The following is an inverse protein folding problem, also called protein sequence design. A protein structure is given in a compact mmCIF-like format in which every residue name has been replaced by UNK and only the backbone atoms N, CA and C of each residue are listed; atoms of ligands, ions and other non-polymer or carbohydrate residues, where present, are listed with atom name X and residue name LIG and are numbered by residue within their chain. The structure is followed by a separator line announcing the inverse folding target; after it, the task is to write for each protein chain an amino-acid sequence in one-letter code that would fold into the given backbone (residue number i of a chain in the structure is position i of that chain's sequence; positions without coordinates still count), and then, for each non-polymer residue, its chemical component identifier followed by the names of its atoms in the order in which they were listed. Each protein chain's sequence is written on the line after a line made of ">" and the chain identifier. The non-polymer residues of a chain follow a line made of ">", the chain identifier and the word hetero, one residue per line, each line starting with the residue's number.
data_IF_391167707288
#
_entry.id   IF_391167707288
#
_cell.length_a   1.000
_cell.length_b   1.000
_cell.length_c   1.000
_cell.angle_alpha   90.00
_cell.angle_beta   90.00
_cell.angle_gamma   90.00
#
_symmetry.space_group_name_H-M   'P 1'
#
loop_
_entity.id
_entity.type
_entity.pdbx_description
1 polymer ?
#
# COMPACT_ATOMS: atom_id res chain seq x y z
N UNK A 1 -65.10 63.07 -17.17
CA UNK A 1 -64.13 62.16 -17.37
C UNK A 1 -64.29 60.82 -17.30
N UNK A 2 -64.71 60.33 -18.53
CA UNK A 2 -65.10 58.72 -19.03
C UNK A 2 -64.01 57.69 -18.44
N UNK A 3 -63.41 56.85 -17.38
CA UNK A 3 -62.83 56.40 -17.23
C UNK A 3 -62.84 55.42 -18.00
N UNK A 4 -62.30 54.77 -19.23
CA UNK A 4 -62.61 53.85 -20.58
C UNK A 4 -62.64 52.39 -19.15
N UNK A 5 -63.56 51.78 -20.11
CA UNK A 5 -63.28 50.07 -19.09
C UNK A 5 -62.03 49.18 -19.64
N UNK A 6 -60.82 50.11 -20.65
CA UNK A 6 -59.57 49.76 -20.47
C UNK A 6 -58.89 50.06 -19.45
N UNK A 7 -59.16 51.11 -18.71
CA UNK A 7 -58.25 51.28 -17.65
C UNK A 7 -58.69 50.87 -16.31
N UNK A 8 -59.80 50.41 -16.21
CA UNK A 8 -60.28 49.65 -15.21
C UNK A 8 -59.63 48.24 -15.21
N UNK A 9 -60.02 47.72 -16.17
CA UNK A 9 -59.32 46.24 -16.35
C UNK A 9 -57.81 45.98 -16.55
N UNK A 10 -56.66 47.28 -16.36
CA UNK A 10 -55.70 47.25 -16.45
C UNK A 10 -55.01 47.35 -15.19
N UNK A 11 -55.88 48.29 -14.35
CA UNK A 11 -55.74 48.41 -13.19
C UNK A 11 -55.69 47.39 -12.07
N UNK A 12 -57.11 46.43 -12.61
CA UNK A 12 -57.28 44.75 -12.04
C UNK A 12 -56.17 44.37 -12.38
N UNK A 13 -55.50 44.07 -13.77
CA UNK A 13 -54.51 43.36 -13.83
C UNK A 13 -53.29 43.58 -13.57
N UNK A 14 -52.99 44.55 -12.96
CA UNK A 14 -51.82 44.80 -11.90
C UNK A 14 -51.76 44.64 -10.69
N UNK A 15 -53.26 44.99 -10.36
CA UNK A 15 -53.56 44.41 -8.71
C UNK A 15 -53.39 43.00 -8.45
N UNK A 16 -53.83 42.13 -9.75
CA UNK A 16 -53.31 40.78 -10.21
C UNK A 16 -52.24 40.08 -9.94
N UNK A 17 -51.53 40.85 -11.02
CA UNK A 17 -50.35 40.41 -11.10
C UNK A 17 -48.96 40.95 -9.89
N UNK A 18 -49.85 42.02 -8.82
CA UNK A 18 -48.98 42.30 -7.72
C UNK A 18 -49.23 41.54 -6.68
N UNK A 19 -50.27 41.13 -6.72
CA UNK A 19 -50.86 39.78 -5.40
C UNK A 19 -50.09 38.40 -5.91
N UNK A 20 -50.37 38.38 -7.04
CA UNK A 20 -49.38 36.93 -8.02
C UNK A 20 -48.00 37.13 -7.56
N UNK A 21 -47.50 38.25 -7.48
CA UNK A 21 -46.01 38.42 -7.23
C UNK A 21 -46.51 38.51 -5.20
N UNK A 22 -46.62 38.84 -4.95
CA UNK A 22 -46.78 38.84 -3.24
C UNK A 22 -47.22 37.34 -2.76
N UNK A 23 -47.68 36.51 -3.63
CA UNK A 23 -48.10 35.24 -2.93
C UNK A 23 -46.58 34.20 -3.63
N UNK A 24 -45.97 34.32 -4.49
CA UNK A 24 -45.18 33.44 -4.91
C UNK A 24 -43.44 34.01 -4.50
N UNK A 25 -44.18 34.79 -3.17
CA UNK A 25 -42.24 35.14 -2.22
C UNK A 25 -42.10 34.26 -0.80
N UNK A 26 -43.79 33.51 -0.66
CA UNK A 26 -43.35 32.41 0.17
C UNK A 26 -42.78 30.87 -0.04
N UNK A 27 -41.20 31.01 -1.04
CA UNK A 27 -40.60 29.99 -1.41
C UNK A 27 -39.82 29.76 0.26
N UNK A 28 -39.83 28.29 0.93
CA UNK A 28 -39.01 28.17 2.51
C UNK A 28 -37.87 28.07 1.81
N UNK A 29 -37.24 28.62 1.80
CA UNK A 29 -35.67 28.61 1.75
C UNK A 29 -34.90 26.80 2.70
N UNK A 30 -34.92 26.71 2.00
CA UNK A 30 -34.67 24.90 2.11
C UNK A 30 -32.69 25.26 2.78
N UNK A 31 -32.58 24.81 4.52
CA UNK A 31 -31.25 24.50 4.51
C UNK A 31 -31.00 23.45 4.94
N UNK A 32 -29.76 23.39 4.85
CA UNK A 32 -29.03 22.06 5.19
C UNK A 32 -27.87 22.38 6.26
N UNK A 33 -28.08 21.35 7.42
CA UNK A 33 -27.29 20.97 8.03
C UNK A 33 -26.68 19.83 8.46
N UNK A 34 -25.51 19.87 9.57
CA UNK A 34 -24.95 18.49 9.96
C UNK A 34 -25.10 18.74 11.33
N UNK A 35 -25.58 17.27 11.72
CA UNK A 35 -26.39 16.76 12.26
C UNK A 35 -25.27 15.67 13.75
N UNK A 36 -24.55 15.38 12.89
CA UNK A 36 -23.70 14.35 12.96
C UNK A 36 -22.39 14.01 12.65
N UNK A 37 -20.91 14.38 13.14
CA UNK A 37 -20.01 14.14 12.38
C UNK A 37 -18.97 13.13 12.87
N UNK A 38 -19.10 11.73 13.01
CA UNK A 38 -18.34 10.93 13.29
C UNK A 38 -17.13 10.53 12.53
N UNK A 39 -15.94 10.12 13.21
CA UNK A 39 -14.83 9.80 12.25
C UNK A 39 -15.42 8.41 12.27
N UNK A 40 -15.38 7.64 10.63
CA UNK A 40 -15.42 6.47 10.38
C UNK A 40 -13.92 5.81 10.75
N UNK A 41 -13.69 5.31 11.33
CA UNK A 41 -11.84 4.31 11.71
C UNK A 41 -12.22 2.60 11.38
N UNK A 42 -11.35 2.49 10.58
CA UNK A 42 -11.17 0.88 10.36
C UNK A 42 -9.83 0.85 10.39
N UNK A 43 -9.34 -0.11 11.59
CA UNK A 43 -8.37 -0.73 11.83
C UNK A 43 -7.90 -2.24 10.70
N UNK A 44 -6.72 -2.03 10.29
CA UNK A 44 -5.69 -2.90 9.42
C UNK A 44 -4.86 -3.10 9.95
N UNK A 45 -4.37 -4.31 9.20
CA UNK A 45 -2.77 -4.94 9.71
C UNK A 45 -2.50 -5.02 11.43
N UNK A 46 -1.30 -4.48 11.94
CA UNK A 46 -1.11 -4.41 13.01
C UNK A 46 -1.09 -3.06 13.41
N UNK A 47 -1.27 -1.71 12.53
CA UNK A 47 -1.09 -0.56 13.33
C UNK A 47 -1.46 0.70 11.80
N UNK A 48 -1.96 0.25 11.01
CA UNK A 48 -2.82 0.52 9.97
C UNK A 48 -4.17 1.47 9.99
N UNK A 49 -4.72 2.34 9.05
CA UNK A 49 -5.88 2.79 9.36
C UNK A 49 -6.92 3.17 8.06
N UNK A 50 -7.81 2.98 8.01
CA UNK A 50 -8.57 3.83 7.42
C UNK A 50 -9.49 4.79 7.84
N UNK A 51 -9.56 5.95 7.50
CA UNK A 51 -10.58 6.61 7.69
C UNK A 51 -11.46 7.37 6.78
N UNK A 52 -12.96 8.23 7.19
CA UNK A 52 -13.56 8.77 6.48
C UNK A 52 -14.55 10.02 7.66
N UNK A 53 -13.93 10.74 6.95
CA UNK A 53 -14.59 12.05 7.83
C UNK A 53 -15.05 13.30 6.73
N UNK A 54 -15.92 14.33 7.37
CA UNK A 54 -16.58 15.59 7.05
C UNK A 54 -15.13 16.17 6.86
N UNK A 55 -14.47 16.99 6.01
CA UNK A 55 -12.99 17.25 5.27
C UNK A 55 -13.28 19.28 5.52
N UNK A 56 -14.42 19.53 4.81
CA UNK A 56 -15.32 20.76 4.74
C UNK A 56 -16.81 21.03 4.68
N UNK A 57 -17.53 22.36 5.23
CA UNK A 57 -19.03 22.30 4.77
C UNK A 57 -19.49 23.78 4.20
N UNK A 58 -19.77 23.53 3.31
CA UNK A 58 -20.62 24.76 2.48
C UNK A 58 -21.89 24.71 2.56
N UNK A 59 -22.74 25.36 3.94
CA UNK A 59 -24.11 24.41 4.04
C UNK A 59 -24.60 25.79 3.38
N UNK A 60 -24.37 26.85 3.32
CA UNK A 60 -24.99 28.01 2.20
C UNK A 60 -25.59 27.58 0.98
N UNK A 61 -24.19 27.11 0.53
CA UNK A 61 -24.30 25.92 -1.01
C UNK A 61 -24.60 24.79 -0.83
N UNK A 62 -25.26 24.34 0.26
CA UNK A 62 -25.84 22.89 0.28
C UNK A 62 -25.28 21.38 -0.21
N UNK A 63 -23.94 22.26 0.41
CA UNK A 63 -22.57 21.02 -0.24
C UNK A 63 -21.72 21.01 1.33
N UNK A 64 -21.25 19.26 1.49
CA UNK A 64 -20.30 18.75 1.91
C UNK A 64 -19.10 18.26 1.46
N UNK A 65 -18.09 18.14 1.99
CA UNK A 65 -16.82 17.29 1.32
C UNK A 65 -16.24 16.38 2.30
N UNK A 66 -16.82 15.42 1.86
CA UNK A 66 -15.53 14.08 2.51
C UNK A 66 -14.19 13.47 1.75
N UNK A 67 -13.82 12.84 3.30
CA UNK A 67 -12.30 12.83 2.86
C UNK A 67 -12.27 11.45 3.00
N UNK A 68 -11.95 10.45 2.43
CA UNK A 68 -11.29 9.20 2.88
C UNK A 68 -9.45 9.65 2.48
N UNK A 69 -9.22 8.65 3.74
CA UNK A 69 -7.48 8.26 3.74
C UNK A 69 -7.64 7.10 4.24
N UNK A 70 -6.29 6.31 3.46
CA UNK A 70 -5.49 4.89 4.03
C UNK A 70 -4.13 5.54 4.45
N UNK A 71 -4.04 4.60 5.80
CA UNK A 71 -2.39 5.30 6.14
C UNK A 71 -1.84 4.01 6.96
N UNK A 72 -1.23 3.82 5.96
CA UNK A 72 0.08 2.63 6.48
C UNK A 72 0.92 2.98 7.72
N UNK A 73 0.89 2.93 8.70
CA UNK A 73 1.13 2.78 9.64
C UNK A 73 2.24 1.82 10.22
N UNK A 74 2.41 0.57 9.54
CA UNK A 74 3.21 -0.74 9.89
C UNK A 74 4.88 -0.35 9.63
N UNK A 75 5.95 -0.17 11.13
CA UNK A 75 6.48 -0.13 10.58
C UNK A 75 7.80 -1.27 10.03
N UNK A 76 8.69 -1.28 9.31
CA UNK A 76 9.44 -2.12 9.02
C UNK A 76 9.74 -2.79 10.32
N UNK A 77 9.57 -4.19 10.38
CA UNK A 77 9.97 -5.29 11.14
C UNK A 77 11.20 -5.53 10.82
N UNK A 78 12.04 -5.77 11.93
CA UNK A 78 13.62 -6.95 11.80
C UNK A 78 13.04 -7.78 11.24
N UNK A 79 14.30 -8.46 10.49
CA UNK A 79 13.88 -9.94 9.94
C UNK A 79 13.49 -10.89 11.01
N UNK A 80 12.77 -11.73 10.84
CA UNK A 80 12.58 -12.53 11.70
C UNK A 80 12.58 -14.39 10.65
N UNK A 81 13.75 -15.03 11.77
CA UNK A 81 13.62 -16.43 10.89
C UNK A 81 15.27 -16.81 11.20
N UNK A 82 15.08 -17.97 10.52
CA UNK A 82 16.50 -18.83 9.98
C UNK A 82 17.60 -18.18 8.83
N UNK A 83 18.59 -17.64 9.34
CA UNK A 83 19.45 -17.61 7.99
C UNK A 83 20.58 -18.52 8.24
N UNK A 84 21.16 -19.05 6.81
CA UNK A 84 22.37 -19.56 7.35
C UNK A 84 23.24 -19.17 6.12
N UNK A 85 24.32 -18.96 6.58
CA UNK A 85 26.01 -18.52 5.97
C UNK A 85 26.47 -19.91 5.65
N UNK A 86 26.45 -20.33 4.22
CA UNK A 86 27.17 -21.08 3.89
C UNK A 86 28.32 -20.37 3.17
N UNK A 87 29.50 -20.68 3.54
CA UNK A 87 30.90 -19.96 3.21
C UNK A 87 32.08 -20.65 2.82
N UNK A 88 32.48 -20.47 1.62
CA UNK A 88 33.45 -21.70 0.82
C UNK A 88 34.79 -21.42 1.45
N UNK A 89 35.66 -22.24 1.80
CA UNK A 89 36.68 -22.43 2.72
C UNK A 89 38.13 -23.20 1.72
N UNK A 90 37.96 -22.85 0.44
CA UNK A 90 38.59 -23.34 -0.23
C UNK A 90 39.90 -22.40 -0.42
N UNK A 91 41.25 -22.96 -0.70
CA UNK A 91 42.54 -22.52 -0.89
C UNK A 91 42.62 -21.28 -1.47
N UNK A 92 41.49 -20.95 -2.90
CA UNK A 92 41.26 -19.69 -3.50
C UNK A 92 40.90 -18.70 -2.72
N UNK A 93 40.34 -18.47 -1.73
CA UNK A 93 39.85 -17.50 -0.60
C UNK A 93 41.25 -16.96 -0.63
N UNK A 94 42.56 -17.42 -0.36
CA UNK A 94 43.81 -17.20 0.58
C UNK A 94 44.30 -15.89 -0.79
N UNK A 95 43.56 -16.06 -1.84
CA UNK A 95 43.85 -15.24 -3.10
C UNK A 95 44.13 -13.87 -2.36
N UNK A 96 45.33 -13.17 -2.86
CA UNK A 96 45.32 -11.65 -2.63
C UNK A 96 44.48 -10.85 -3.65
N UNK A 97 43.67 -10.20 -2.91
CA UNK A 97 42.83 -8.98 -3.65
C UNK A 97 43.36 -7.42 -3.83
N UNK A 98 44.59 -6.94 -2.97
CA UNK A 98 45.72 -6.37 -2.83
C UNK A 98 46.72 -6.71 -2.21
N UNK A 99 47.36 -5.55 -2.05
CA UNK A 99 48.90 -5.73 -1.14
C UNK A 99 48.90 -6.01 0.28
N UNK A 100 47.09 -5.83 1.34
CA UNK A 100 46.77 -6.11 2.05
C UNK A 100 45.80 -7.21 3.26
N UNK A 101 44.96 -7.64 1.73
CA UNK A 101 44.07 -8.26 2.21
C UNK A 101 44.04 -9.14 1.07
N UNK A 102 43.54 -10.55 1.64
CA UNK A 102 42.48 -11.79 0.44
C UNK A 102 41.47 -11.16 0.90
N UNK A 103 40.87 -12.23 -0.42
CA UNK A 103 39.46 -12.31 -0.93
C UNK A 103 38.57 -12.91 0.74
N UNK A 104 39.15 -13.66 1.31
CA UNK A 104 39.00 -14.20 2.95
C UNK A 104 38.70 -13.30 3.59
N UNK A 105 39.89 -12.44 3.66
CA UNK A 105 39.48 -11.14 4.64
C UNK A 105 38.47 -10.37 4.59
N UNK A 106 37.85 -10.06 2.97
CA UNK A 106 36.83 -9.35 2.35
C UNK A 106 35.37 -10.08 3.20
N UNK A 107 35.43 -11.06 2.62
CA UNK A 107 34.30 -11.99 2.99
C UNK A 107 33.63 -12.33 4.39
N UNK A 108 34.69 -12.50 5.09
CA UNK A 108 34.83 -13.08 6.73
C UNK A 108 34.43 -11.50 7.38
N UNK A 109 35.11 -10.61 7.22
CA UNK A 109 34.90 -8.91 7.71
C UNK A 109 33.39 -8.53 7.02
N UNK A 110 33.37 -8.73 6.01
CA UNK A 110 31.56 -8.21 5.45
C UNK A 110 30.72 -9.05 6.31
N UNK A 111 31.14 -10.40 6.34
CA UNK A 111 30.07 -11.76 7.17
C UNK A 111 29.96 -10.48 8.60
N UNK A 112 30.68 -10.42 9.28
CA UNK A 112 30.85 -10.41 10.91
C UNK A 112 29.77 -8.99 10.63
N UNK A 113 30.26 -8.17 9.62
CA UNK A 113 29.30 -6.79 9.39
C UNK A 113 27.88 -6.91 9.12
N UNK A 114 27.79 -7.63 8.21
CA UNK A 114 26.25 -8.58 8.15
C UNK A 114 25.65 -8.99 9.54
N UNK A 115 25.95 -9.83 9.87
CA UNK A 115 25.86 -10.40 11.13
C UNK A 115 25.92 -9.75 12.29
N UNK A 116 26.29 -8.61 12.72
CA UNK A 116 26.23 -7.73 13.68
C UNK A 116 25.04 -6.75 13.60
N UNK A 117 24.88 -6.13 12.30
CA UNK A 117 23.35 -5.66 11.77
C UNK A 117 22.34 -6.40 11.78
N UNK A 118 22.29 -7.42 11.41
CA UNK A 118 20.85 -8.24 11.67
C UNK A 118 20.49 -8.78 13.03
N UNK A 119 21.56 -9.11 13.32
CA UNK A 119 20.87 -9.02 15.12
C UNK A 119 21.34 -8.09 15.92
N UNK A 120 21.41 -6.92 15.31
CA UNK A 120 21.69 -5.61 16.74
C UNK A 120 19.95 -5.17 17.27
N UNK A 121 20.34 -5.87 18.25
CA UNK A 121 18.58 -5.28 18.97
C UNK A 121 17.44 -6.56 18.81
N UNK A 122 18.08 -7.40 17.76
CA UNK A 122 17.10 -8.56 16.91
C UNK A 122 16.97 -10.22 17.69
N UNK A 123 16.03 -10.22 18.34
CA UNK A 123 16.33 -11.43 19.22
C UNK A 123 15.62 -12.82 18.49
N UNK A 124 14.58 -12.30 17.69
CA UNK A 124 13.94 -13.17 16.61
C UNK A 124 14.20 -13.38 15.74
N UNK A 125 15.48 -13.46 14.87
CA UNK A 125 16.57 -14.07 14.12
C UNK A 125 17.51 -14.82 14.31
N UNK A 126 17.91 -16.01 13.97
CA UNK A 126 18.85 -16.67 14.10
C UNK A 126 19.96 -17.14 13.07
N UNK A 127 21.00 -17.21 13.22
CA UNK A 127 21.83 -17.40 11.64
C UNK A 127 22.59 -18.40 12.76
N UNK A 128 22.82 -19.64 11.35
CA UNK A 128 24.01 -20.56 11.68
C UNK A 128 25.07 -20.46 10.51
N UNK A 129 26.06 -21.23 10.84
CA UNK A 129 27.31 -21.28 9.61
C UNK A 129 27.36 -22.34 9.53
N UNK A 130 28.19 -22.77 8.20
CA UNK A 130 28.45 -23.87 7.53
C UNK A 130 29.40 -23.47 6.72
N UNK A 131 31.30 -24.09 6.62
CA UNK A 131 31.70 -23.85 5.92
C UNK A 131 31.80 -25.56 5.14
N UNK A 132 32.10 -24.98 3.59
CA UNK A 132 32.49 -25.69 2.65
C UNK A 132 33.70 -25.55 1.76
N UNK A 133 34.36 -26.45 1.07
CA UNK A 133 35.51 -26.67 0.05
C UNK A 133 35.66 -28.53 -0.18
N UNK A 134 37.02 -28.67 -0.01
CA UNK A 134 37.12 -30.75 -0.20
C UNK A 134 37.98 -31.08 0.75
N UNK A 135 37.46 -32.36 1.32
CA UNK A 135 38.04 -32.25 2.23
C UNK A 135 39.99 -32.46 2.35
N UNK A 136 41.01 -32.40 2.87
CA UNK A 136 42.25 -32.62 2.94
C UNK A 136 43.00 -33.66 2.51
N UNK A 137 41.87 -34.99 2.78
CA UNK A 137 42.36 -36.16 2.57
C UNK A 137 41.60 -36.49 1.62
N UNK A 138 42.13 -36.47 0.59
CA UNK A 138 41.67 -37.35 -0.69
C UNK A 138 40.41 -38.16 -0.62
N UNK A 139 40.61 -39.67 -0.27
CA UNK A 139 39.82 -40.18 0.34
C UNK A 139 38.39 -40.80 0.61
N UNK A 140 38.19 -38.95 1.74
CA UNK A 140 36.93 -38.12 1.69
C UNK A 140 36.61 -37.18 1.14
N UNK A 141 37.28 -36.64 -0.21
CA UNK A 141 36.71 -36.04 -1.07
C UNK A 141 35.77 -36.75 -2.37
N UNK A 142 34.72 -35.55 -1.82
CA UNK A 142 33.38 -35.92 -2.63
C UNK A 142 32.33 -36.42 -1.92
N UNK A 143 32.58 -36.50 -0.41
CA UNK A 143 31.44 -36.73 0.44
C UNK A 143 30.76 -35.50 1.85
N UNK A 144 30.07 -36.02 1.93
CA UNK A 144 29.68 -35.36 3.43
C UNK A 144 30.62 -34.49 4.00
N UNK A 145 31.84 -35.05 4.07
CA UNK A 145 32.55 -34.63 5.44
C UNK A 145 33.11 -33.17 4.55
N UNK A 146 33.10 -33.03 3.20
CA UNK A 146 33.42 -31.95 2.55
C UNK A 146 32.73 -30.44 2.98
N UNK A 147 31.82 -30.53 3.77
CA UNK A 147 31.10 -29.51 4.43
C UNK A 147 31.20 -29.60 6.25
N UNK A 148 31.28 -28.26 6.72
CA UNK A 148 31.39 -28.67 8.47
C UNK A 148 30.11 -27.63 8.71
N UNK A 149 29.65 -27.60 10.10
CA UNK A 149 28.84 -26.95 10.84
C UNK A 149 30.09 -25.90 11.78
N UNK A 150 30.20 -24.98 11.54
CA UNK A 150 31.22 -24.19 12.25
C UNK A 150 29.87 -23.34 13.59
N UNK A 151 28.59 -22.79 13.32
CA UNK A 151 27.72 -22.78 14.06
C UNK A 151 26.23 -23.08 14.26
N UNK A 152 25.70 -23.66 15.47
CA UNK A 152 24.30 -23.99 14.89
C UNK A 152 23.92 -22.65 14.50
N UNK A 153 21.96 -22.40 14.95
CA UNK A 153 21.18 -20.97 14.78
C UNK A 153 21.18 -20.94 16.28
N UNK A 154 21.94 -19.47 16.22
CA UNK A 154 21.17 -18.66 17.24
C UNK A 154 21.95 -17.13 17.11
N UNK A 155 21.43 -16.45 18.05
CA UNK A 155 20.97 -14.95 18.21
C UNK A 155 21.97 -14.26 19.14
N UNK A 156 23.55 -15.32 18.99
CA UNK A 156 24.45 -14.66 19.71
C UNK A 156 25.64 -14.52 18.59
N UNK A 157 25.36 -12.99 18.62
CA UNK A 157 26.47 -12.36 17.35
C UNK A 157 27.53 -12.71 17.85
N UNK A 158 28.27 -12.23 19.11
CA UNK A 158 29.73 -12.79 19.89
C UNK A 158 30.10 -14.08 19.35
N UNK A 159 29.32 -14.76 19.79
CA UNK A 159 29.77 -16.32 19.37
C UNK A 159 29.75 -16.92 17.92
N UNK A 160 28.80 -15.96 17.13
CA UNK A 160 29.31 -16.19 15.69
C UNK A 160 30.18 -15.80 14.48
N UNK A 161 30.75 -14.43 15.28
CA UNK A 161 31.96 -13.55 14.80
C UNK A 161 32.88 -14.51 15.38
N UNK A 162 32.92 -15.01 16.74
CA UNK A 162 34.42 -15.50 16.72
C UNK A 162 34.43 -17.39 15.91
N UNK A 163 33.04 -17.80 15.71
CA UNK A 163 33.36 -18.70 15.15
C UNK A 163 33.63 -18.80 13.86
N UNK A 164 33.00 -17.86 12.94
CA UNK A 164 33.41 -18.01 11.50
C UNK A 164 35.08 -17.15 11.43
N UNK A 165 35.73 -16.12 12.44
CA UNK A 165 36.81 -16.19 12.26
C UNK A 165 38.15 -17.07 12.48
N UNK A 166 37.73 -18.26 13.13
CA UNK A 166 38.22 -19.76 13.26
C UNK A 166 37.98 -20.33 11.77
N UNK A 167 37.74 -20.01 10.66
CA UNK A 167 37.44 -21.13 9.82
C UNK A 167 38.71 -21.43 9.23
N UNK A 168 39.23 -22.27 8.63
CA UNK A 168 40.52 -22.79 7.96
C UNK A 168 40.41 -22.67 6.58
N UNK A 169 41.10 -22.41 5.87
CA UNK A 169 41.15 -22.70 4.40
C UNK A 169 42.32 -23.50 3.78
N UNK A 170 42.23 -24.33 3.87
CA UNK A 170 42.71 -25.38 3.72
C UNK A 170 42.29 -26.49 2.42
N UNK A 171 40.69 -26.74 2.14
CA UNK A 171 40.79 -27.17 1.07
C UNK A 171 41.02 -27.31 -0.19
N UNK A 172 41.35 -27.97 -0.97
CA UNK A 172 41.96 -28.11 -2.12
C UNK A 172 40.56 -27.27 -3.18
N UNK A 173 39.25 -27.81 -3.19
CA UNK A 173 38.40 -27.86 -4.00
C UNK A 173 37.19 -27.42 -3.36
N UNK A 174 36.41 -27.44 -4.33
CA UNK A 174 34.85 -26.26 -4.02
C UNK A 174 33.70 -27.10 -4.11
N UNK A 175 33.68 -27.90 -3.44
CA UNK A 175 32.04 -28.76 -3.24
C UNK A 175 30.91 -28.12 -2.17
N UNK A 176 30.36 -27.31 -3.14
CA UNK A 176 28.79 -26.86 -3.05
C UNK A 176 28.15 -27.49 -2.75
N UNK A 177 27.80 -28.35 -3.14
CA UNK A 177 26.61 -29.20 -2.55
C UNK A 177 27.11 -29.96 -1.65
N UNK A 178 27.68 -29.99 -1.12
CA UNK A 178 27.81 -30.55 0.49
C UNK A 178 27.84 -29.46 1.52
N UNK A 179 28.27 -28.47 0.91
CA UNK A 179 27.29 -26.66 1.84
C UNK A 179 26.20 -26.85 1.83
N UNK A 180 25.55 -27.05 0.47
CA UNK A 180 24.14 -26.78 0.57
C UNK A 180 23.49 -28.34 1.42
N UNK A 181 23.85 -29.10 1.02
CA UNK A 181 22.80 -30.04 2.01
C UNK A 181 22.91 -30.19 3.14
N UNK A 182 24.30 -29.68 3.37
CA UNK A 182 24.45 -29.95 5.15
C UNK A 182 23.55 -28.44 5.78
N UNK A 183 23.66 -27.13 5.14
CA UNK A 183 23.02 -26.37 5.84
C UNK A 183 21.34 -26.24 5.65
N UNK A 184 21.05 -27.09 5.03
CA UNK A 184 19.87 -27.71 4.80
C UNK A 184 19.09 -28.81 5.79
N UNK A 185 20.09 -28.91 6.49
CA UNK A 185 19.79 -30.02 7.59
C UNK A 185 19.60 -29.55 8.56
N UNK A 186 20.07 -28.02 8.89
CA UNK A 186 19.63 -27.15 9.74
C UNK A 186 19.02 -26.40 9.89
N UNK A 187 18.30 -26.07 9.18
CA UNK A 187 17.19 -25.46 9.51
C UNK A 187 15.99 -26.25 9.90
N UNK A 188 15.55 -25.57 11.11
CA UNK A 188 14.41 -25.70 12.16
C UNK A 188 13.03 -26.42 11.51
N UNK A 189 12.75 -28.00 11.59
CA UNK A 189 11.92 -28.44 10.97
C UNK A 189 10.61 -27.75 11.38
N UNK A 190 10.15 -26.66 12.65
CA UNK A 190 9.01 -26.19 13.20
C UNK A 190 8.36 -25.02 12.44
N UNK A 191 7.66 -25.12 11.87
CA UNK A 191 7.01 -23.97 10.87
C UNK A 191 6.45 -22.65 11.81
N UNK A 192 7.09 -22.33 12.89
CA UNK A 192 6.94 -21.05 13.61
C UNK A 192 8.06 -20.23 13.65
N UNK A 193 8.75 -20.54 12.75
CA UNK A 193 9.90 -19.66 11.93
C UNK A 193 9.74 -19.26 10.46
N UNK A 194 9.34 -18.13 10.48
CA UNK A 194 8.06 -18.05 9.27
C UNK A 194 9.43 -17.59 8.16
N UNK A 195 9.92 -17.53 8.04
CA UNK A 195 11.47 -17.01 6.80
C UNK A 195 12.64 -17.74 7.07
N UNK A 196 13.07 -18.22 6.15
CA UNK A 196 14.68 -19.00 6.06
C UNK A 196 15.16 -18.85 5.10
N UNK A 197 16.41 -18.16 4.98
CA UNK A 197 17.29 -17.61 4.23
C UNK A 197 18.58 -18.56 4.02
N UNK A 198 18.83 -18.76 3.30
CA UNK A 198 20.01 -19.60 2.78
C UNK A 198 21.35 -18.26 1.49
N UNK A 199 22.34 -18.26 2.55
CA UNK A 199 23.56 -16.91 1.58
C UNK A 199 24.79 -18.18 1.38
N UNK A 200 25.24 -18.16 0.26
CA UNK A 200 25.58 -18.54 -0.13
C UNK A 200 27.36 -17.25 -0.90
N UNK A 201 28.17 -18.00 -0.22
CA UNK A 201 29.69 -17.27 -0.50
C UNK A 201 30.86 -17.74 -0.78
N UNK A 202 31.29 -17.34 -2.08
CA UNK A 202 32.03 -18.43 -3.10
C UNK A 202 33.48 -17.10 -3.29
N UNK A 203 34.21 -17.87 -4.05
CA UNK A 203 34.94 -17.49 -4.87
C UNK A 203 35.50 -18.48 -6.29
N UNK A 204 35.09 -19.28 -6.30
CA UNK A 204 35.08 -20.95 -6.83
C UNK A 204 33.62 -21.42 -7.59
N UNK A 205 34.08 -21.83 -8.93
CA UNK A 205 32.89 -22.24 -9.87
C UNK A 205 32.88 -24.12 -8.96
N UNK A 206 32.18 -24.62 -8.70
CA UNK A 206 31.89 -25.93 -8.19
C UNK A 206 32.42 -27.01 -8.97
N UNK A 207 33.68 -27.67 -8.68
CA UNK A 207 33.98 -28.84 -9.38
C UNK A 207 34.66 -30.34 -8.80
N UNK A 208 34.11 -30.64 -7.52
CA UNK A 208 33.38 -31.63 -6.70
C UNK A 208 31.80 -31.61 -6.37
N UNK A 209 31.38 -32.62 -6.15
CA UNK A 209 29.70 -32.74 -6.06
C UNK A 209 29.68 -33.98 -4.55
N UNK A 210 28.84 -34.15 -3.93
CA UNK A 210 28.88 -35.54 -3.52
C UNK A 210 28.73 -36.43 -4.42
N UNK A 211 29.52 -37.69 -3.70
CA UNK A 211 29.09 -39.04 -5.19
C UNK A 211 29.35 -38.65 -6.12
N UNK A 212 30.16 -37.91 -6.73
CA UNK A 212 30.46 -37.18 -7.91
C UNK A 212 31.35 -38.37 -8.79
N UNK A 213 31.12 -38.58 -9.94
CA UNK A 213 31.75 -39.71 -10.94
C UNK A 213 33.26 -39.33 -11.40
N UNK A 214 34.31 -38.74 -9.79
CA UNK A 214 35.76 -38.47 -9.94
C UNK A 214 36.14 -37.71 -11.03
N UNK A 215 35.54 -36.72 -11.77
CA UNK A 215 35.72 -36.02 -12.61
C UNK A 215 35.47 -34.77 -12.71
N UNK A 216 36.50 -33.81 -12.09
CA UNK A 216 36.08 -32.64 -11.76
C UNK A 216 35.74 -31.96 -13.21
N UNK A 217 34.88 -30.65 -12.65
CA UNK A 217 34.10 -29.83 -13.43
C UNK A 217 33.31 -30.45 -14.56
N UNK A 218 32.33 -31.88 -14.41
CA UNK A 218 32.18 -32.83 -14.76
C UNK A 218 30.42 -32.60 -14.97
N UNK A 219 29.67 -32.92 -16.32
CA UNK A 219 28.54 -32.55 -16.23
C UNK A 219 27.47 -33.00 -15.19
N UNK A 220 27.86 -34.64 -14.24
CA UNK A 220 27.20 -35.23 -13.29
C UNK A 220 27.79 -34.00 -12.02
N UNK A 221 28.82 -33.32 -11.63
CA UNK A 221 29.51 -32.32 -10.86
C UNK A 221 28.11 -30.84 -10.95
N UNK A 222 28.14 -30.57 -12.27
CA UNK A 222 27.53 -29.22 -12.72
C UNK A 222 25.52 -29.92 -11.97
N UNK A 223 25.17 -30.92 -12.48
CA UNK A 223 23.69 -31.33 -11.98
C UNK A 223 23.56 -31.70 -10.69
N UNK A 224 24.44 -32.51 -9.74
CA UNK A 224 24.32 -32.83 -8.70
C UNK A 224 24.03 -31.22 -7.94
N UNK A 225 24.96 -30.33 -8.14
CA UNK A 225 24.91 -28.63 -7.78
C UNK A 225 23.85 -28.17 -7.93
N UNK A 226 23.05 -28.03 -8.94
CA UNK A 226 22.25 -27.18 -9.49
C UNK A 226 20.94 -28.24 -9.18
N UNK A 227 20.92 -29.35 -8.74
CA UNK A 227 19.81 -29.97 -8.08
C UNK A 227 19.83 -29.92 -6.83
N UNK A 228 20.87 -29.62 -5.75
CA UNK A 228 20.73 -29.43 -4.59
C UNK A 228 20.43 -27.83 -4.37
N UNK A 229 20.98 -26.98 -5.11
CA UNK A 229 20.12 -25.24 -5.44
C UNK A 229 18.91 -25.36 -5.01
N UNK A 230 18.52 -26.24 -6.34
CA UNK A 230 16.89 -26.12 -6.85
C UNK A 230 16.10 -26.99 -5.97
N UNK A 231 16.37 -27.72 -4.99
CA UNK A 231 15.33 -28.67 -4.21
C UNK A 231 15.49 -27.72 -3.34
N UNK A 232 16.01 -26.32 -2.64
CA UNK A 232 16.18 -25.21 -1.71
C UNK A 232 14.90 -24.69 -1.49
N UNK A 233 14.08 -24.61 -3.19
CA UNK A 233 12.56 -23.84 -3.06
C UNK A 233 11.42 -24.14 -2.65
N UNK A 234 11.21 -25.42 -2.21
CA UNK A 234 10.15 -25.90 -1.33
C UNK A 234 10.46 -25.69 -0.13
N UNK A 235 11.88 -25.42 0.50
CA UNK A 235 11.53 -25.29 1.64
C UNK A 235 12.53 -24.29 2.64
N UNK A 236 12.90 -22.91 1.48
CA UNK A 236 13.55 -22.13 2.11
C UNK A 236 13.48 -20.51 1.12
N UNK A 237 12.78 -20.02 1.85
CA UNK A 237 12.11 -18.87 1.22
C UNK A 237 12.85 -17.44 0.38
N UNK A 238 14.01 -17.47 0.46
CA UNK A 238 15.32 -16.98 -0.50
C UNK A 238 16.51 -17.42 -0.27
N UNK A 239 17.24 -17.60 -1.40
CA UNK A 239 18.49 -17.96 -1.48
C UNK A 239 19.29 -16.95 -2.15
N UNK A 240 20.71 -16.64 -1.77
CA UNK A 240 21.64 -15.57 -2.37
C UNK A 240 22.52 -16.35 -2.63
N UNK A 241 23.29 -16.35 -3.87
CA UNK A 241 24.30 -16.69 -4.18
C UNK A 241 25.43 -15.49 -4.49
N UNK A 242 26.06 -15.13 -3.48
CA UNK A 242 27.30 -14.38 -4.46
C UNK A 242 28.79 -15.35 -4.69
N UNK A 243 29.25 -15.02 -5.97
CA UNK A 243 30.48 -15.45 -6.48
C UNK A 243 31.20 -14.49 -7.00
N UNK A 244 32.41 -14.52 -6.77
CA UNK A 244 32.95 -13.33 -7.12
C UNK A 244 34.68 -14.82 -7.30
N UNK A 245 35.92 -13.53 -7.52
CA UNK A 245 37.48 -14.29 -8.40
C UNK A 245 37.10 -14.86 -9.37
N UNK A 246 36.20 -14.74 -10.43
CA UNK A 246 36.56 -15.33 -11.75
C UNK A 246 36.94 -13.71 -11.99
N UNK A 247 38.24 -14.35 -12.97
CA UNK A 247 38.70 -12.95 -13.54
C UNK A 247 38.75 -13.00 -15.07
N UNK A 248 38.49 -14.28 -15.56
CA UNK A 248 38.46 -14.82 -17.12
C UNK A 248 37.56 -15.75 -17.00
N UNK A 249 36.14 -15.40 -17.37
CA UNK A 249 35.21 -16.67 -17.25
C UNK A 249 35.22 -17.64 -18.88
N UNK A 250 35.74 -17.34 -19.33
CA UNK A 250 36.24 -17.72 -20.74
C UNK A 250 37.34 -19.11 -20.68
N UNK A 251 37.94 -19.08 -20.07
CA UNK A 251 39.40 -20.15 -19.32
C UNK A 251 38.12 -21.10 -19.51
N UNK A 252 38.78 -22.31 -20.20
CA UNK A 252 38.57 -23.96 -20.24
C UNK A 252 38.60 -24.59 -18.85
N UNK A 253 37.68 -24.72 -17.69
CA UNK A 253 38.14 -25.36 -16.67
C UNK A 253 38.36 -26.56 -16.68
N UNK A 254 40.00 -26.69 -16.96
CA UNK A 254 40.55 -28.64 -17.35
C UNK A 254 39.82 -29.15 -16.00
N UNK A 255 39.87 -30.68 -15.96
CA UNK A 255 39.89 -31.05 -17.04
C UNK A 255 38.78 -31.06 -17.86
N UNK A 256 37.33 -30.65 -17.70
CA UNK A 256 36.26 -30.36 -18.77
C UNK A 256 36.43 -29.82 -19.84
N UNK A 257 35.59 -29.72 -21.26
CA UNK A 257 35.29 -29.37 -22.09
C UNK A 257 35.12 -27.50 -22.12
N UNK A 258 34.35 -27.16 -20.97
CA UNK A 258 33.16 -25.72 -20.89
C UNK A 258 33.75 -25.26 -20.31
N UNK A 259 34.11 -23.47 -20.13
CA UNK A 259 34.63 -22.60 -19.78
C UNK A 259 33.61 -22.30 -18.43
N UNK A 260 34.37 -21.41 -17.72
CA UNK A 260 33.82 -21.37 -16.22
C UNK A 260 32.51 -20.74 -16.10
N UNK A 261 32.54 -20.35 -17.52
CA UNK A 261 31.19 -18.76 -17.40
C UNK A 261 30.11 -19.70 -18.29
N UNK A 262 30.35 -21.06 -18.83
CA UNK A 262 29.54 -21.95 -19.02
C UNK A 262 28.74 -22.91 -17.94
N UNK A 263 30.20 -23.07 -17.00
CA UNK A 263 29.40 -23.81 -15.96
C UNK A 263 28.61 -22.66 -14.44
N UNK A 264 29.04 -21.71 -14.65
CA UNK A 264 28.38 -20.70 -14.03
C UNK A 264 26.96 -20.79 -14.13
N UNK A 265 26.46 -20.36 -15.67
CA UNK A 265 25.42 -20.34 -16.64
C UNK A 265 24.60 -21.33 -16.32
N UNK A 266 24.97 -22.77 -16.03
CA UNK A 266 24.59 -23.98 -15.66
C UNK A 266 24.08 -24.26 -14.21
N UNK A 267 24.94 -24.19 -13.76
CA UNK A 267 24.24 -23.94 -11.78
C UNK A 267 24.04 -22.83 -11.46
N UNK A 268 24.18 -21.37 -11.61
CA UNK A 268 23.35 -20.37 -11.38
C UNK A 268 22.92 -19.51 -12.04
N UNK A 269 22.75 -19.52 -12.61
CA UNK A 269 21.97 -18.91 -13.92
C UNK A 269 22.45 -17.76 -14.09
N UNK A 270 21.76 -16.89 -14.69
CA UNK A 270 22.19 -15.02 -14.71
C UNK A 270 22.00 -14.44 -13.77
N UNK A 271 22.61 -13.17 -13.43
CA UNK A 271 22.24 -12.30 -12.40
C UNK A 271 20.55 -11.60 -12.74
N UNK A 272 20.08 -11.67 -14.12
CA UNK A 272 18.68 -11.34 -14.76
C UNK A 272 18.02 -12.52 -14.63
N UNK A 273 18.49 -13.74 -14.31
CA UNK A 273 17.89 -14.69 -14.29
C UNK A 273 18.33 -16.12 -13.65
N UNK A 274 18.46 -16.15 -12.35
CA UNK A 274 18.85 -16.90 -11.60
C UNK A 274 18.51 -18.42 -11.73
N UNK A 275 19.28 -19.26 -11.20
CA UNK A 275 18.51 -20.76 -11.18
C UNK A 275 17.57 -20.45 -9.83
N UNK A 276 17.88 -20.17 -9.07
CA UNK A 276 17.47 -19.94 -7.47
C UNK A 276 17.64 -18.83 -6.91
N UNK A 277 16.50 -17.94 -6.47
CA UNK A 277 16.66 -16.72 -5.74
C UNK A 277 17.57 -15.46 -6.14
N UNK A 278 18.30 -14.97 -5.95
CA UNK A 278 18.74 -13.79 -6.12
C UNK A 278 20.35 -14.65 -6.26
N UNK A 279 21.28 -14.07 -7.59
CA UNK A 279 22.85 -14.61 -7.72
C UNK A 279 23.36 -13.13 -8.43
N UNK A 280 24.63 -12.85 -7.53
CA UNK A 280 25.37 -12.13 -7.35
C UNK A 280 26.75 -12.47 -7.86
N UNK A 281 26.90 -12.19 -9.15
CA UNK A 281 28.46 -11.93 -9.48
C UNK A 281 29.15 -10.59 -9.80
N UNK A 282 30.19 -10.72 -8.80
CA UNK A 282 30.67 -9.46 -8.22
C UNK A 282 32.13 -9.51 -8.53
N UNK A 283 32.92 -8.34 -8.82
CA UNK A 283 34.57 -8.27 -8.89
C UNK A 283 34.58 -8.13 -7.37
N UNK A 284 35.95 -8.38 -6.52
CA UNK A 284 36.49 -8.56 -5.52
C UNK A 284 36.53 -7.17 -4.79
N UNK A 285 36.44 -6.37 -5.82
CA UNK A 285 36.35 -4.51 -5.06
C UNK A 285 34.73 -4.43 -4.65
N UNK A 286 33.71 -5.31 -5.05
CA UNK A 286 32.52 -4.97 -4.15
C UNK A 286 31.84 -6.33 -3.89
N UNK A 287 32.47 -7.04 -2.87
CA UNK A 287 32.58 -7.93 -1.76
C UNK A 287 32.16 -7.25 -1.17
N UNK A 288 32.41 -6.57 -0.57
CA UNK A 288 32.17 -5.99 0.69
C UNK A 288 30.41 -4.94 0.61
N UNK A 289 30.38 -3.97 -0.52
CA UNK A 289 29.18 -3.43 -0.35
C UNK A 289 28.03 -4.35 -1.14
N UNK A 290 28.44 -6.00 -1.46
CA UNK A 290 27.16 -6.89 -1.90
C UNK A 290 26.30 -7.51 -0.89
N UNK A 291 27.67 -7.62 0.30
CA UNK A 291 27.24 -8.56 1.44
C UNK A 291 26.90 -7.28 2.36
N UNK A 292 27.27 -6.48 2.70
CA UNK A 292 26.76 -5.61 3.95
C UNK A 292 25.49 -4.65 3.70
N UNK A 293 25.12 -4.19 1.52
CA UNK A 293 24.36 -3.47 1.49
C UNK A 293 23.21 -4.34 0.75
N UNK A 294 23.85 -4.90 -0.61
CA UNK A 294 22.60 -5.49 -0.79
C UNK A 294 21.80 -6.64 -0.20
N UNK A 295 22.82 -8.01 -0.12
CA UNK A 295 22.48 -8.68 0.55
C UNK A 295 21.62 -8.87 1.78
N UNK A 296 21.71 -7.55 2.93
CA UNK A 296 21.63 -7.19 4.26
C UNK A 296 20.29 -6.23 3.66
N UNK A 297 20.04 -5.53 2.79
CA UNK A 297 18.86 -4.89 2.03
C UNK A 297 18.16 -6.23 1.89
N UNK A 298 18.41 -7.07 0.92
CA UNK A 298 17.28 -7.76 0.46
C UNK A 298 16.61 -8.73 1.94
N UNK A 299 17.94 -9.11 2.78
CA UNK A 299 17.22 -9.43 3.90
C UNK A 299 16.31 -8.85 4.83
N UNK A 300 16.32 -7.63 5.20
CA UNK A 300 15.06 -6.96 5.41
C UNK A 300 14.24 -7.01 4.92
N UNK A 301 12.53 -6.85 6.09
CA UNK A 301 11.40 -7.01 5.43
C UNK A 301 11.30 -6.08 4.78
N UNK A 302 10.80 -6.52 3.71
CA UNK A 302 10.47 -5.63 2.12
C UNK A 302 9.44 -4.97 3.03
N UNK A 303 9.47 -3.70 3.20
CA UNK A 303 8.81 -2.62 4.35
C UNK A 303 7.39 -2.62 3.60
N UNK A 304 6.23 -3.31 4.87
CA UNK A 304 5.11 -3.61 4.77
C UNK A 304 4.45 -2.88 4.29
N UNK A 305 4.01 -3.00 2.62
CA UNK A 305 3.20 -2.57 1.87
C UNK A 305 1.65 -3.52 1.63
N UNK A 306 0.64 -3.06 1.87
CA UNK A 306 -0.62 -3.59 1.82
C UNK A 306 -0.65 -3.16 -0.21
N UNK A 307 -1.05 -4.51 -0.21
CA UNK A 307 -1.68 -4.63 -2.01
C UNK A 307 -2.69 -4.90 -1.82
N UNK A 308 -3.08 -4.44 -3.34
CA UNK A 308 -4.27 -4.30 -4.16
C UNK A 308 -5.82 -3.63 -3.21
N UNK A 309 -5.56 -2.89 -2.36
CA UNK A 309 -6.46 -2.22 -1.34
C UNK A 309 -7.30 -1.55 -2.17
N UNK A 310 -8.49 -2.03 -1.96
CA UNK A 310 -9.88 -1.73 -2.46
C UNK A 310 -10.68 -1.23 -1.26
N UNK A 311 -11.44 -0.04 -1.59
CA UNK A 311 -12.27 1.04 -0.55
C UNK A 311 -13.43 1.36 -1.46
N UNK A 312 -14.46 0.40 -0.94
CA UNK A 312 -16.15 0.85 -1.51
C UNK A 312 -16.79 1.30 -0.83
N UNK A 313 -17.04 2.84 -1.23
CA UNK A 313 -17.92 3.44 -0.18
C UNK A 313 -19.60 3.34 -0.63
N UNK A 314 -20.46 2.92 -0.41
CA UNK A 314 -21.44 2.84 -0.83
C UNK A 314 -22.77 3.99 -0.37
N UNK A 315 -23.45 4.27 -1.20
CA UNK A 315 -24.63 5.62 -0.64
C UNK A 315 -26.06 4.92 -0.60
N UNK A 316 -26.74 5.62 0.60
CA UNK A 316 -28.05 4.90 -0.02
C UNK A 316 -28.93 5.82 -0.96
N UNK A 317 -30.10 5.71 -1.27
CA UNK A 317 -30.68 5.74 -2.48
C UNK A 317 -31.00 7.20 -2.56
N UNK A 318 -31.28 7.85 -0.99
CA UNK A 318 -31.58 9.40 -0.83
C UNK A 318 -30.64 10.37 -1.15
N UNK A 319 -29.10 9.84 -1.19
CA UNK A 319 -28.34 10.48 -0.79
C UNK A 319 -28.18 10.59 -2.96
N UNK A 320 -28.08 8.85 -3.78
CA UNK A 320 -28.21 8.83 -4.94
C UNK A 320 -28.77 10.22 -5.99
N UNK A 321 -30.23 9.80 -5.21
CA UNK A 321 -31.08 10.82 -6.08
C UNK A 321 -31.16 12.16 -5.86
N UNK A 322 -30.90 12.85 -4.66
CA UNK A 322 -30.87 13.94 -4.55
C UNK A 322 -29.91 15.12 -4.20
N UNK A 323 -28.52 14.00 -4.15
CA UNK A 323 -27.15 14.88 -4.17
C UNK A 323 -26.45 14.46 -5.95
N UNK A 324 -25.50 15.46 -6.01
CA UNK A 324 -24.87 15.68 -7.21
C UNK A 324 -23.86 15.48 -6.34
N UNK A 325 -22.50 14.38 -6.96
CA UNK A 325 -21.43 14.39 -6.74
C UNK A 325 -19.93 14.59 -7.34
N UNK A 326 -18.98 15.40 -6.65
CA UNK A 326 -17.67 16.06 -7.21
C UNK A 326 -16.62 15.29 -6.92
N UNK A 327 -15.70 15.11 -7.35
CA UNK A 327 -14.30 15.12 -6.88
C UNK A 327 -13.64 16.56 -6.44
N UNK A 328 -13.40 16.82 -5.67
CA UNK A 328 -12.62 18.43 -5.33
C UNK A 328 -11.05 17.83 -5.44
N UNK A 329 -10.83 16.84 -5.18
CA UNK A 329 -8.96 16.45 -5.58
C UNK A 329 -8.88 15.09 -6.16
N UNK A 330 -7.85 14.97 -7.19
CA UNK A 330 -7.56 13.34 -7.62
C UNK A 330 -6.78 12.77 -6.28
N UNK A 331 -7.29 11.70 -6.12
CA UNK A 331 -6.41 10.76 -5.64
C UNK A 331 -5.01 10.94 -5.86
N UNK A 332 -4.18 11.07 -4.72
CA UNK A 332 -2.82 11.31 -4.70
C UNK A 332 -2.17 9.89 -4.59
N UNK A 333 -2.50 8.60 -4.25
CA UNK A 333 -2.35 7.45 -4.53
C UNK A 333 -3.34 6.67 -5.29
N UNK A 334 -2.93 5.72 -5.86
CA UNK A 334 -4.14 4.85 -6.85
C UNK A 334 -5.24 5.67 -7.90
N UNK A 335 -6.47 5.23 -7.69
CA UNK A 335 -7.32 5.30 -8.55
C UNK A 335 -8.90 5.35 -8.23
N UNK A 336 -9.29 6.36 -8.46
CA UNK A 336 -10.79 6.26 -8.07
C UNK A 336 -11.74 6.30 -9.06
N UNK A 337 -13.41 5.73 -9.08
CA UNK A 337 -13.58 5.75 -10.02
C UNK A 337 -14.46 6.71 -10.37
N UNK A 338 -14.70 7.11 -11.41
CA UNK A 338 -15.10 8.93 -11.81
C UNK A 338 -16.67 8.98 -12.13
N UNK A 339 -17.21 7.88 -12.20
CA UNK A 339 -19.00 7.94 -11.59
C UNK A 339 -19.13 6.75 -10.35
N UNK A 340 -20.42 7.24 -10.05
CA UNK A 340 -21.43 6.53 -9.21
C UNK A 340 -21.62 4.74 -9.98
N UNK A 341 -21.30 3.97 -9.61
CA UNK A 341 -21.74 2.47 -9.82
C UNK A 341 -23.41 2.27 -9.65
N UNK A 342 -24.26 2.49 -10.55
CA UNK A 342 -25.87 2.44 -10.51
C UNK A 342 -25.78 1.09 -10.13
N UNK A 343 -25.60 -0.28 -9.75
CA UNK A 343 -25.91 -1.63 -9.53
C UNK A 343 -25.42 -1.54 -8.31
N UNK A 344 -24.55 -0.84 -7.56
CA UNK A 344 -24.64 -0.55 -6.15
C UNK A 344 -24.72 0.38 -5.37
N UNK A 345 -24.73 1.41 -6.11
CA UNK A 345 -24.68 2.73 -5.64
C UNK A 345 -23.71 3.36 -4.64
N UNK A 346 -22.62 3.00 -5.35
CA UNK A 346 -21.23 3.08 -4.95
C UNK A 346 -20.01 3.46 -5.53
N UNK A 347 -18.90 4.35 -5.01
CA UNK A 347 -17.76 4.43 -5.80
C UNK A 347 -17.06 3.48 -4.90
N UNK A 348 -15.18 3.37 -6.05
CA UNK A 348 -14.67 2.42 -5.49
C UNK A 348 -13.19 2.92 -6.03
N UNK A 349 -12.05 3.38 -4.89
CA UNK A 349 -11.27 3.64 -4.91
C UNK A 349 -10.12 2.32 -4.05
N UNK A 350 -8.99 2.56 -5.30
CA UNK A 350 -8.47 1.24 -5.77
C UNK A 350 -6.78 1.38 -5.34
N UNK A 351 -6.19 1.31 -4.64
CA UNK A 351 -4.75 1.40 -4.38
C UNK A 351 -3.88 0.48 -4.57
N UNK A 352 -3.08 0.06 -5.85
CA UNK A 352 -2.37 -0.99 -6.04
C UNK A 352 -1.47 -1.36 -4.83
N UNK A 353 -0.69 -0.28 -4.45
CA UNK A 353 0.34 -0.47 -3.41
C UNK A 353 0.69 1.01 -2.16
N UNK A 354 0.67 0.54 -0.73
CA UNK A 354 0.57 1.37 0.00
C UNK A 354 1.64 0.98 0.68
N UNK A 355 3.39 1.68 0.63
CA UNK A 355 4.29 1.18 1.58
C UNK A 355 4.27 2.14 2.73
N UNK A 356 4.94 1.24 3.79
CA UNK A 356 5.04 1.82 4.91
C UNK A 356 5.50 3.05 5.17
N UNK A 357 4.47 3.73 5.92
CA UNK A 357 4.89 4.98 6.39
C UNK A 357 3.63 6.53 5.14
N UNK A 358 3.50 5.51 4.06
CA UNK A 358 2.78 6.37 3.57
C UNK A 358 1.00 6.62 3.82
N UNK A 359 0.53 7.72 3.20
CA UNK A 359 -0.76 8.19 3.08
C UNK A 359 -1.25 8.17 2.25
N UNK A 360 -2.57 7.81 1.73
CA UNK A 360 -3.17 7.90 0.52
C UNK A 360 -4.76 8.65 1.10
N UNK A 361 -4.94 9.45 -0.41
CA UNK A 361 -6.20 10.31 0.13
C UNK A 361 -6.84 10.97 -0.94
N UNK A 362 -7.83 11.00 -0.54
CA UNK A 362 -9.14 11.59 -1.98
C UNK A 362 -10.14 12.30 -1.38
N UNK A 363 -10.51 13.10 -1.71
CA UNK A 363 -11.80 13.86 -1.75
C UNK A 363 -13.26 13.92 -2.26
N UNK A 364 -14.59 13.94 -2.04
CA UNK A 364 -15.39 14.09 -2.93
C UNK A 364 -16.03 14.93 -1.64
N UNK A 365 -17.30 15.50 -3.34
CA UNK A 365 -18.19 16.90 -2.30
C UNK A 365 -19.90 15.93 -2.90
N UNK A 366 -20.37 15.81 -1.95
CA UNK A 366 -22.05 15.82 -1.79
C UNK A 366 -22.64 17.16 -2.04
N UNK A 367 -23.54 17.64 -2.90
CA UNK A 367 -24.33 18.77 -3.23
C UNK A 367 -25.60 18.52 -3.43
N UNK A 368 -26.38 19.27 -3.14
CA UNK A 368 -27.75 18.65 -2.87
C UNK A 368 -28.55 19.46 -4.51
N UNK A 369 -28.91 18.61 -5.06
CA UNK A 369 -29.75 19.24 -6.62
C UNK A 369 -30.59 19.85 -6.24
N UNK A 370 -30.53 20.99 -7.50
CA UNK A 370 -32.13 22.08 -7.30
C UNK A 370 -33.59 21.42 -6.89
N UNK A 371 -33.65 19.80 -7.72
CA UNK A 371 -34.71 19.56 -8.03
C UNK A 371 -34.46 18.08 -7.27
N UNK A 372 -34.36 18.47 -6.05
CA UNK A 372 -34.20 17.44 -5.04
C UNK A 372 -35.80 16.88 -4.75
N UNK A 373 -36.00 15.50 -4.01
CA UNK A 373 -37.24 15.20 -3.47
C UNK A 373 -37.80 15.89 -2.48
N UNK A 374 -38.44 16.69 -1.87
CA UNK A 374 -39.26 17.16 -0.62
C UNK A 374 -39.64 16.40 0.30
N UNK A 375 -39.62 15.31 0.44
CA UNK A 375 -40.23 14.32 1.09
C UNK A 375 -38.62 13.67 1.75
N UNK A 376 -37.46 14.24 1.72
CA UNK A 376 -35.96 13.92 2.52
C UNK A 376 -35.86 15.19 3.41
N UNK A 377 -36.89 15.92 3.22
CA UNK A 377 -36.92 17.64 4.30
C UNK A 377 -37.74 16.93 5.55
N UNK A 378 -36.93 17.25 6.34
CA UNK A 378 -37.20 16.98 8.06
C UNK A 378 -36.71 15.54 8.24
N UNK A 379 -36.02 14.44 7.55
CA UNK A 379 -35.22 13.39 7.83
C UNK A 379 -33.67 13.42 7.76
N UNK A 380 -33.24 12.75 8.83
CA UNK A 380 -31.42 12.62 9.19
C UNK A 380 -31.12 11.74 8.00
N UNK A 381 -30.55 12.02 7.17
CA UNK A 381 -29.74 11.52 5.74
C UNK A 381 -28.60 11.08 6.12
N UNK A 382 -28.12 9.47 6.29
CA UNK A 382 -26.95 9.74 6.01
C UNK A 382 -26.28 9.49 4.74
N UNK A 383 -24.82 10.42 5.10
CA UNK A 383 -24.20 10.20 3.84
C UNK A 383 -23.43 9.41 2.76
N UNK A 384 -23.74 7.85 3.47
CA UNK A 384 -22.95 6.84 3.50
C UNK A 384 -24.27 5.96 3.78
N UNK A 385 -24.15 4.24 3.18
CA UNK A 385 -24.95 3.52 4.13
C UNK A 385 -24.12 2.97 4.67
N UNK A 386 -22.83 2.46 4.27
CA UNK A 386 -21.71 1.69 4.64
C UNK A 386 -20.18 1.84 3.86
N UNK A 387 -18.99 1.62 3.73
CA UNK A 387 -17.91 1.29 3.78
C UNK A 387 -17.36 0.14 3.51
N UNK A 388 -16.51 -0.42 2.75
CA UNK A 388 -15.53 -1.93 2.93
C UNK A 388 -14.30 -1.08 2.37
N UNK A 389 -13.40 -2.09 3.16
CA UNK A 389 -12.06 -1.94 2.92
C UNK A 389 -11.66 -3.48 2.71
N UNK A 390 -11.25 -3.82 1.53
CA UNK A 390 -10.18 -5.12 1.29
C UNK A 390 -8.59 -4.88 0.98
N UNK A 391 -8.11 -5.64 1.20
CA UNK A 391 -6.88 -5.78 1.12
C UNK A 391 -6.13 -7.03 1.07
N UNK A 392 -4.88 -7.49 0.13
CA UNK A 392 -4.37 -8.54 0.29
C UNK A 392 -3.17 -8.82 0.57
N UNK A 393 -3.00 -9.49 1.77
CA UNK A 393 -1.59 -10.02 2.91
C UNK A 393 -2.16 -11.52 2.57
N UNK A 394 -1.45 -12.44 1.48
CA UNK A 394 -1.29 -13.82 1.29
C UNK A 394 -2.90 -13.91 1.21
N UNK A 395 -3.75 -13.26 1.79
CA UNK A 395 -5.46 -13.37 1.76
C UNK A 395 -6.04 -12.47 1.63
N UNK A 396 -7.13 -12.18 0.97
CA UNK A 396 -8.68 -11.28 1.13
C UNK A 396 -8.51 -11.09 2.36
N UNK A 397 -8.30 -10.15 3.14
CA UNK A 397 -9.48 -9.20 4.17
C UNK A 397 -10.21 -8.65 3.79
N UNK A 398 -11.18 -8.74 4.63
CA UNK A 398 -12.00 -7.52 3.98
C UNK A 398 -12.97 -7.09 5.28
N UNK A 399 -13.10 -6.01 6.02
CA UNK A 399 -13.59 -5.16 7.04
C UNK A 399 -14.52 -4.37 6.40
N UNK A 400 -15.82 -4.35 7.42
CA UNK A 400 -16.50 -2.98 6.96
C UNK A 400 -17.18 -2.23 7.81
N UNK A 401 -17.49 -1.01 7.78
CA UNK A 401 -18.23 0.02 8.45
C UNK A 401 -19.13 0.51 8.00
N UNK A 402 -20.05 0.92 9.00
CA UNK A 402 -21.40 1.92 9.09
C UNK A 402 -21.61 3.18 9.32
N UNK A 403 -20.47 3.56 9.97
CA UNK A 403 -20.07 5.30 11.04
C UNK A 403 -20.34 5.74 9.34
N UNK A 404 -20.97 7.25 9.24
CA UNK A 404 -21.00 8.06 8.50
C UNK A 404 -21.80 9.27 9.16
N UNK A 405 -20.89 10.20 8.33
CA UNK A 405 -21.36 11.93 8.89
C UNK A 405 -23.38 11.99 8.45
N UNK A 406 -23.75 12.49 9.15
CA UNK A 406 -25.54 12.48 9.15
C UNK A 406 -25.85 14.47 8.81
N UNK A 407 -26.71 14.48 7.34
CA UNK A 407 -27.18 15.56 7.22
C UNK A 407 -28.99 15.87 7.87
N UNK A 408 -29.16 17.03 7.66
CA UNK A 408 -30.78 17.17 8.18
C UNK A 408 -30.87 18.51 7.02
N UNK A 409 -32.23 18.35 6.11
CA UNK A 409 -32.59 19.25 5.11
C UNK A 409 -33.80 19.68 6.31
N UNK A 410 -33.86 21.53 6.25
CA UNK A 410 -35.06 21.85 7.22
C UNK A 410 -35.82 23.52 6.73
N UNK A 411 -37.17 23.04 6.21
CA UNK A 411 -37.14 24.11 5.78
C UNK A 411 -37.32 25.69 7.05
N UNK A 412 -36.59 26.49 6.54
CA UNK A 412 -36.51 27.49 6.97
C UNK A 412 -37.59 28.38 7.40
N UNK A 413 -38.35 28.71 8.12
CA UNK A 413 -39.56 29.30 8.88
C UNK A 413 -39.44 31.01 7.86
N UNK A 414 -40.29 31.48 7.45
CA UNK A 414 -40.05 32.30 7.03
C UNK A 414 -39.92 33.60 8.09
N UNK A 415 -38.84 34.32 8.37
CA UNK A 415 -38.63 35.04 9.51
C UNK A 415 -39.96 36.18 9.85
N UNK A 416 -41.04 35.87 10.47
CA UNK A 416 -41.83 36.57 10.88
C UNK A 416 -41.50 37.89 10.81
N UNK A 417 -42.03 38.65 9.85
CA UNK A 417 -41.99 40.74 9.63
C UNK A 417 -42.33 40.71 10.73
N UNK A 418 -41.10 41.61 10.78
CA UNK A 418 -41.67 42.22 12.25
C UNK A 418 -42.64 42.89 13.28
N UNK A 419 -43.97 42.68 13.53
CA UNK A 419 -45.02 43.25 13.74
C UNK A 419 -45.19 44.30 13.26
N UNK A 420 -44.45 45.22 12.97
CA UNK A 420 -44.34 46.47 12.50
C UNK A 420 -44.30 46.70 10.65
N UNK A 421 -43.61 45.52 10.01
CA UNK A 421 -44.10 45.13 8.90
C UNK A 421 -45.30 44.45 8.15
N UNK A 422 -46.07 43.83 9.04
CA UNK A 422 -47.49 43.39 9.08
C UNK A 422 -48.43 44.61 8.91
N UNK A 423 -48.06 44.66 10.11
CA UNK A 423 -48.83 46.43 10.09
C UNK A 423 -49.09 47.25 9.18
N UNK A 424 -47.73 47.47 8.74
CA UNK A 424 -47.77 48.49 7.27
C UNK A 424 -48.50 48.07 6.10
N UNK A 425 -48.36 46.83 5.97
CA UNK A 425 -48.35 45.74 4.85
C UNK A 425 -50.56 45.98 4.95
N UNK A 426 -50.99 45.70 6.13
CA UNK A 426 -52.39 45.79 6.47
C UNK A 426 -52.97 47.20 6.04
N UNK A 427 -51.59 48.16 7.07
CA UNK A 427 -52.12 49.95 6.63
C UNK A 427 -52.31 50.60 4.96
N UNK A 428 -51.61 49.93 4.26
CA UNK A 428 -51.08 49.43 2.99
C UNK A 428 -52.29 49.22 1.71
N UNK A 429 -52.61 48.18 2.17
CA UNK A 429 -54.08 47.47 1.63
C UNK A 429 -54.72 48.67 2.01
N UNK A 430 -55.46 48.48 3.46
CA UNK A 430 -56.13 49.19 3.82
C UNK A 430 -56.56 50.74 3.19
N UNK A 431 -55.56 51.11 3.00
CA UNK A 431 -55.33 53.10 2.68
C UNK A 431 -55.70 52.34 1.14
N UNK A 432 -54.91 51.66 -0.08
CA UNK A 432 -55.30 51.01 -1.36
C UNK A 432 -57.12 51.19 -1.60
N UNK A 433 -57.61 50.54 -0.42
CA UNK A 433 -59.14 50.29 -0.36
C UNK A 433 -59.92 51.26 -0.08
N UNK A 434 -59.55 52.51 0.71
CA UNK A 434 -60.21 53.55 1.13
C UNK A 434 -59.89 54.72 0.05
N UNK A 435 -58.65 54.43 -1.05
CA UNK A 435 -58.82 55.21 -2.25
C UNK A 435 -59.51 55.19 -3.76
N UNK A 436 -59.92 53.59 -3.56
CA UNK A 436 -60.17 53.19 -4.98
C UNK A 436 -61.99 53.41 -4.53
N UNK A 437 -62.45 52.96 -2.58
CA UNK A 437 -64.05 53.63 -2.32
C UNK A 437 -63.95 55.13 -2.47
N UNK A 438 -63.45 55.74 -2.21
CA UNK A 438 -63.61 57.33 -1.94
C UNK A 438 -63.72 57.47 -3.72
N UNK A 439 -62.73 57.06 -4.89
CA UNK A 439 -62.74 57.89 -5.93
C UNK A 439 -63.86 57.12 -6.55
N UNK A 440 -64.76 55.78 -6.28
CA UNK A 440 -66.22 55.24 -6.77
C UNK A 440 -66.80 55.99 -5.93
N UNK A 441 -67.20 56.30 -5.05
CA UNK A 441 -68.21 57.07 -4.23
C UNK A 441 -68.04 58.78 -4.95
N UNK A 442 -66.75 59.22 -5.00
CA UNK A 442 -66.68 60.74 -6.31
C UNK A 442 -67.24 60.62 -7.49
N UNK A 443 -66.76 59.00 -8.66
CA UNK A 443 -67.76 59.00 -9.37
C UNK A 443 -68.83 59.07 -9.20
N UNK A 444 -69.78 57.97 -8.36
CA UNK A 444 -71.48 58.07 -8.17
C UNK A 444 -71.74 59.52 -8.06
N UNK A 445 -71.16 60.58 -7.14
CA UNK A 445 -71.09 61.63 -6.86
C UNK A 445 -71.93 62.58 -8.30
N UNK A 446 -70.28 62.76 -8.86
CA UNK A 446 -70.61 63.74 -10.24
C UNK A 446 -71.55 62.66 -11.27
N UNK A 447 -71.79 61.46 -11.15
CA UNK A 447 -72.71 61.37 -11.99
C UNK A 447 -73.97 61.29 -11.80
N UNK A 448 -74.65 62.07 -10.93
CA UNK A 448 -75.79 62.14 -10.43
C UNK A 448 -75.99 63.32 -10.83
N UNK A 449 -75.00 64.46 -9.88
CA UNK A 449 -75.06 65.79 -10.38
C UNK A 449 -74.65 66.53 -12.02
N UNK A 450 -74.89 65.31 -12.91
CA UNK A 450 -74.79 65.11 -14.52
C UNK A 450 -76.18 64.97 -14.88
N UNK A 451 -77.24 65.08 -13.70
CA UNK A 451 -78.31 64.26 -14.66
C UNK A 451 -79.52 65.56 -14.21
#
# INVERSE_FOLDING_TARGET
>A
MKISKSKVLFILFLLITLVSTICSAAYSDITMSVVEEPICTINFGNSSTFTKQLSSKDLKNKEVTIQLQVKNNEKASKPTGEVMLVIDNSKSMLEKVNDTQTREDLVINSAKTLITNLLKDNTKLKIGVVSFSTNTDITKEGTSEDAKLISNLTNNSTALINSISNIKYDGPRTNLDAGITLAKKYFTKNTDSKHKFLIVLTDGVPNVAIDYDKNYYSDDVITKTKSSLTSLSSSIDNVYVMLTGITDGDVVATPSTKTYNQIISEVFGTTSKPTIGKFYYVTDENIEKTITSNIYNDLLPIEKSFKDIKIVDYFPKEIIDNFSFTYVSKANIGTISTTIDKATNSITWSIPELKSGETATVQYTLKLKENFNEEIVGKILNTNSKVDLSYTDYKVNTKTSDITPKLKLEEQKPSVLPNAGKTTLIALVCFSFSIILFSGFKYFQLKNNMK
#
